data_IF_274019682168
#
_entry.id   IF_274019682168
#
_cell.length_a   1.000
_cell.length_b   1.000
_cell.length_c   1.000
_cell.angle_alpha   90.00
_cell.angle_beta   90.00
_cell.angle_gamma   90.00
#
_symmetry.space_group_name_H-M   'P 1'
#
loop_
_entity.id
_entity.type
_entity.pdbx_description
1 polymer ?
#
# COMPACT_ATOMS: atom_id res chain seq x y z
N UNK A 1 -9.05 38.77 -0.71
CA UNK A 1 -8.19 37.99 -0.30
C UNK A 1 -8.58 36.82 -1.04
N UNK A 2 -7.83 36.22 -1.84
CA UNK A 2 -7.70 34.90 -2.94
C UNK A 2 -7.32 34.05 -2.58
N UNK A 3 -7.52 32.97 -1.82
CA UNK A 3 -7.29 31.71 -0.68
C UNK A 3 -6.78 31.06 -2.60
N UNK A 4 -5.50 31.05 -2.94
CA UNK A 4 -5.13 30.28 -4.13
C UNK A 4 -4.56 28.53 -3.37
N UNK A 5 -5.15 27.90 -3.68
CA UNK A 5 -5.46 26.40 -3.60
C UNK A 5 -4.24 26.00 -4.41
N UNK A 6 -2.99 26.28 -4.04
CA UNK A 6 -2.01 25.37 -4.94
C UNK A 6 -2.35 23.78 -4.76
N UNK A 7 -2.68 23.50 -5.72
CA UNK A 7 -3.08 21.54 -5.36
C UNK A 7 -1.89 20.91 -5.61
N UNK A 8 -0.98 20.87 -4.30
CA UNK A 8 0.13 20.55 -4.43
C UNK A 8 -0.34 18.68 -4.53
N UNK A 9 0.40 18.98 -6.47
CA UNK A 9 0.26 17.45 -7.14
C UNK A 9 1.75 16.60 -6.27
N UNK A 10 0.94 15.23 -5.69
CA UNK A 10 1.60 14.23 -5.93
C UNK A 10 2.65 13.53 -7.01
N UNK A 11 3.87 13.41 -7.14
CA UNK A 11 4.60 13.07 -7.73
C UNK A 11 4.60 11.60 -8.32
N UNK A 12 4.45 11.13 -9.77
CA UNK A 12 4.52 9.78 -10.08
C UNK A 12 5.33 8.56 -9.12
N UNK A 13 6.43 9.13 -9.14
CA UNK A 13 7.82 8.16 -8.35
C UNK A 13 7.86 8.74 -7.21
N UNK A 14 6.74 8.82 -5.66
CA UNK A 14 7.69 9.36 -4.66
C UNK A 14 6.60 8.14 -3.95
N UNK A 15 7.65 8.00 -3.19
CA UNK A 15 7.58 6.66 -1.92
C UNK A 15 7.43 7.12 -0.77
N UNK A 16 6.53 6.51 0.21
CA UNK A 16 6.54 6.71 1.68
C UNK A 16 7.06 5.71 2.41
N UNK A 17 7.16 5.66 3.69
CA UNK A 17 7.39 4.40 4.54
C UNK A 17 6.18 4.01 5.38
N UNK A 18 6.12 2.89 5.18
CA UNK A 18 4.99 1.94 6.31
C UNK A 18 6.24 0.81 6.90
N UNK A 19 5.88 1.14 8.49
CA UNK A 19 6.18 0.43 9.16
C UNK A 19 5.43 -0.11 9.75
N UNK A 20 5.49 -1.59 9.71
CA UNK A 20 4.74 -2.59 10.39
C UNK A 20 5.35 -3.53 11.50
N UNK A 21 5.03 -2.90 12.71
CA UNK A 21 5.11 -2.65 13.99
C UNK A 21 4.60 -3.67 14.69
N UNK A 22 3.17 -4.36 14.35
CA UNK A 22 2.23 -5.07 14.64
C UNK A 22 2.24 -6.77 14.73
N UNK A 23 3.46 -6.94 13.86
CA UNK A 23 4.11 -8.11 13.14
C UNK A 23 5.24 -8.03 13.29
N UNK A 24 6.28 -7.33 13.56
CA UNK A 24 7.69 -7.56 13.73
C UNK A 24 8.02 -8.44 14.93
N UNK A 25 8.82 -9.31 14.75
CA UNK A 25 8.80 -9.96 15.76
C UNK A 25 10.36 -9.42 16.87
N UNK A 26 11.27 -8.45 16.35
CA UNK A 26 11.98 -7.58 16.59
C UNK A 26 11.59 -6.24 16.79
N UNK A 27 11.15 -5.53 18.16
CA UNK A 27 11.23 -3.93 18.29
C UNK A 27 11.91 -3.30 18.00
N UNK A 28 12.74 -3.72 18.03
CA UNK A 28 14.22 -2.89 17.84
C UNK A 28 14.69 -2.67 16.10
N UNK A 29 13.96 -3.80 15.66
CA UNK A 29 14.47 -3.65 14.01
C UNK A 29 13.14 -4.17 13.25
N UNK A 30 12.28 -3.13 13.44
CA UNK A 30 11.05 -3.64 12.36
C UNK A 30 10.57 -3.93 10.85
N UNK A 31 10.03 -4.41 10.50
CA UNK A 31 9.84 -4.36 9.33
C UNK A 31 8.98 -3.23 8.49
N UNK A 32 9.85 -2.90 6.82
CA UNK A 32 9.36 -1.41 7.04
C UNK A 32 9.58 -2.08 5.31
N UNK A 33 8.10 -1.01 4.71
CA UNK A 33 7.55 -1.79 3.51
C UNK A 33 7.59 0.00 2.88
N UNK A 34 8.31 0.03 1.81
CA UNK A 34 8.80 1.24 1.00
C UNK A 34 7.42 0.87 -0.39
N UNK A 35 6.28 2.06 0.05
CA UNK A 35 5.39 2.05 -0.56
C UNK A 35 5.18 3.01 -1.76
N UNK A 36 4.38 3.03 -2.57
CA UNK A 36 3.94 3.72 -3.79
C UNK A 36 2.56 4.62 -3.34
N UNK A 37 1.91 5.45 -3.81
CA UNK A 37 0.40 5.56 -3.73
C UNK A 37 -0.23 4.33 -4.82
N UNK A 38 -1.10 4.46 -3.87
CA UNK A 38 -2.36 3.11 -4.33
C UNK A 38 -3.84 4.53 -5.32
N UNK A 39 -2.72 5.22 -6.40
CA UNK A 39 -3.75 6.02 -6.48
C UNK A 39 -2.99 6.57 -7.88
N UNK A 40 -3.94 7.77 -8.56
CA UNK A 40 -3.97 8.50 -10.01
C UNK A 40 -2.30 8.92 -10.17
N UNK A 41 -1.53 8.78 -9.25
CA UNK A 41 0.41 9.38 -9.30
C UNK A 41 0.55 8.01 -9.66
N UNK A 42 0.13 6.93 -9.21
CA UNK A 42 0.58 5.71 -9.81
C UNK A 42 -0.22 5.26 -10.88
N UNK A 43 -0.21 5.32 -11.96
CA UNK A 43 -0.71 5.11 -13.30
C UNK A 43 -0.58 3.62 -13.59
N UNK A 44 0.70 3.02 -13.18
CA UNK A 44 0.85 1.61 -13.27
C UNK A 44 -0.44 0.78 -13.20
N UNK A 45 -0.43 0.96 -11.26
CA UNK A 45 -1.54 0.51 -10.23
C UNK A 45 -2.65 1.18 -10.80
N UNK A 46 -3.18 1.98 -11.04
CA UNK A 46 -4.59 2.44 -11.75
C UNK A 46 -4.45 1.57 -13.11
N UNK A 47 -3.86 1.71 -14.09
CA UNK A 47 -4.40 0.74 -15.26
C UNK A 47 -4.55 -0.57 -14.79
N UNK A 48 -4.02 -1.05 -14.39
CA UNK A 48 -4.11 -3.05 -13.52
C UNK A 48 -5.18 -2.70 -12.82
N UNK A 49 -5.35 -2.21 -12.01
CA UNK A 49 -6.66 -1.99 -11.36
C UNK A 49 -7.92 -1.62 -12.48
N UNK A 50 -8.15 -0.78 -12.85
CA UNK A 50 -9.13 -0.66 -14.35
C UNK A 50 -9.46 -1.79 -14.89
N UNK A 51 -8.22 -2.53 -15.37
CA UNK A 51 -8.65 -4.05 -15.99
C UNK A 51 -9.43 -5.05 -15.43
N UNK A 52 -8.56 -5.16 -14.16
CA UNK A 52 -9.42 -6.47 -13.30
C UNK A 52 -10.70 -5.57 -12.89
N UNK A 53 -10.94 -4.31 -12.06
CA UNK A 53 -12.34 -4.04 -12.12
C UNK A 53 -13.57 -4.34 -13.77
N UNK A 54 -12.56 -4.51 -14.72
CA UNK A 54 -13.58 -4.28 -15.85
C UNK A 54 -13.88 -6.03 -16.09
N UNK A 55 -13.16 -6.79 -16.10
CA UNK A 55 -12.94 -8.05 -15.78
C UNK A 55 -13.98 -8.66 -14.81
N UNK A 56 -13.78 -8.39 -13.68
CA UNK A 56 -14.97 -8.54 -12.46
C UNK A 56 -16.34 -8.39 -12.75
N UNK A 57 -16.43 -7.13 -13.48
CA UNK A 57 -17.99 -6.86 -13.98
C UNK A 57 -18.39 -7.65 -14.81
N UNK A 58 -18.15 -7.94 -15.66
CA UNK A 58 -18.67 -8.41 -16.90
C UNK A 58 -19.11 -9.99 -15.78
N UNK A 59 -19.06 -10.50 -14.94
CA UNK A 59 -19.46 -11.28 -14.35
C UNK A 59 -20.49 -11.51 -13.17
N UNK A 60 -19.89 -10.43 -12.61
CA UNK A 60 -21.00 -9.87 -11.27
C UNK A 60 -22.16 -10.16 -11.09
N UNK A 61 -23.21 -10.95 -11.11
CA UNK A 61 -24.46 -11.09 -10.65
C UNK A 61 -24.53 -10.40 -9.18
N UNK A 62 -25.80 -9.51 -8.58
CA UNK A 62 -25.67 -9.30 -7.50
C UNK A 62 -25.77 -10.90 -6.44
N UNK A 63 -24.93 -10.76 -6.33
CA UNK A 63 -24.53 -11.97 -5.17
C UNK A 63 -24.03 -11.47 -3.53
N UNK A 64 -24.74 -11.86 -2.35
CA UNK A 64 -24.30 -11.35 -1.18
C UNK A 64 -22.39 -11.55 -0.87
N UNK A 65 -22.06 -10.47 -0.06
CA UNK A 65 -20.79 -10.52 0.11
C UNK A 65 -20.48 -11.26 0.92
N UNK A 66 -20.07 -12.62 0.39
CA UNK A 66 -19.35 -13.74 1.41
C UNK A 66 -18.13 -13.70 1.76
N UNK A 67 -17.30 -14.35 3.03
CA UNK A 67 -16.01 -14.27 3.03
C UNK A 67 -15.15 -14.42 2.09
N UNK A 68 -15.77 -15.75 0.82
CA UNK A 68 -15.09 -16.08 0.60
C UNK A 68 -14.74 -15.12 -0.93
N UNK A 69 -16.03 -14.70 -1.00
CA UNK A 69 -15.38 -13.43 -2.30
C UNK A 69 -14.69 -12.26 -1.49
N UNK A 70 -14.71 -12.24 -0.07
CA UNK A 70 -13.87 -10.62 0.52
C UNK A 70 -12.76 -11.49 0.37
N UNK A 71 -12.18 -12.55 0.58
CA UNK A 71 -10.48 -13.43 0.02
C UNK A 71 -10.18 -12.86 -0.94
N UNK A 72 -10.50 -13.67 -1.43
CA UNK A 72 -10.72 -13.13 -3.41
C UNK A 72 -9.93 -12.07 -3.32
N UNK A 73 -10.87 -11.22 -3.21
CA UNK A 73 -10.67 -9.64 -3.68
C UNK A 73 -9.32 -9.04 -2.72
N UNK A 74 -9.14 -9.78 -2.10
CA UNK A 74 -8.01 -9.50 -1.12
C UNK A 74 -6.75 -9.79 -1.95
N UNK A 75 -7.04 -10.93 -2.65
CA UNK A 75 -5.63 -11.80 -3.01
C UNK A 75 -5.48 -10.98 -4.18
N UNK A 76 -6.74 -10.80 -5.17
CA UNK A 76 -6.50 -9.93 -6.42
C UNK A 76 -5.34 -8.57 -5.94
N UNK A 77 -5.50 -7.80 -4.75
CA UNK A 77 -5.12 -6.24 -4.40
C UNK A 77 -4.13 -6.59 -3.79
N UNK A 78 -3.76 -7.95 -3.56
CA UNK A 78 -1.94 -7.95 -2.91
C UNK A 78 -1.37 -8.43 -4.04
N UNK A 79 -1.45 -9.12 -5.14
CA UNK A 79 -1.11 -8.85 -6.41
C UNK A 79 -0.94 -8.09 -7.21
N UNK A 80 -1.58 -6.85 -7.37
CA UNK A 80 -1.44 -5.44 -7.75
C UNK A 80 -0.72 -4.59 -6.66
N UNK A 81 -0.60 -5.36 -5.74
CA UNK A 81 0.19 -3.90 -4.79
C UNK A 81 1.52 -4.59 -4.59
N UNK A 82 1.94 -5.82 -5.24
CA UNK A 82 3.46 -6.95 -4.98
C UNK A 82 3.95 -6.14 -6.38
N UNK A 83 3.14 -6.48 -7.66
CA UNK A 83 3.67 -5.72 -8.90
C UNK A 83 3.54 -3.87 -9.13
N UNK A 84 2.96 -3.18 -8.17
CA UNK A 84 2.45 -1.79 -8.45
C UNK A 84 3.07 -0.88 -7.01
N UNK A 85 2.97 -1.22 -6.00
CA UNK A 85 3.01 -0.55 -4.84
C UNK A 85 4.02 -0.77 -3.90
N UNK A 86 4.51 -1.90 -3.75
CA UNK A 86 5.51 -1.93 -3.11
C UNK A 86 6.48 -2.24 -4.08
N UNK A 87 7.70 -1.21 -3.42
CA UNK A 87 8.72 -0.31 -4.79
C UNK A 87 9.74 -0.97 -3.39
N UNK A 88 10.17 -1.39 -2.19
CA UNK A 88 11.21 -1.79 -1.57
C UNK A 88 10.58 -2.64 -0.33
N UNK A 89 11.44 -2.88 0.67
CA UNK A 89 11.58 -3.06 1.79
C UNK A 89 12.88 -3.53 2.84
N UNK A 90 12.38 -3.04 3.66
CA UNK A 90 13.91 -3.64 5.13
C UNK A 90 13.16 -4.27 6.13
N UNK A 91 14.26 -5.21 6.46
CA UNK A 91 14.12 -5.87 8.06
C UNK A 91 12.93 -7.22 7.53
N UNK A 92 13.06 -7.75 6.26
CA UNK A 92 11.90 -8.70 6.03
C UNK A 92 13.08 -9.71 5.70
N UNK A 93 13.02 -10.84 6.37
CA UNK A 93 14.09 -12.37 6.37
C UNK A 93 12.89 -13.41 6.07
N UNK A 94 13.28 -14.48 5.34
CA UNK A 94 13.06 -15.42 4.83
C UNK A 94 13.42 -16.67 5.26
N UNK A 95 13.21 -17.71 6.04
CA UNK A 95 14.16 -18.78 6.67
C UNK A 95 15.36 -18.06 7.64
N UNK A 96 15.60 -16.75 7.87
CA UNK A 96 16.56 -16.50 8.68
C UNK A 96 17.13 -15.47 8.07
N UNK A 97 17.13 -15.52 6.44
CA UNK A 97 18.58 -14.70 5.39
C UNK A 97 17.07 -13.77 4.80
N UNK A 98 17.97 -12.43 4.94
CA UNK A 98 17.45 -11.30 4.22
C UNK A 98 16.62 -11.61 2.86
N UNK A 99 14.92 -11.20 2.99
CA UNK A 99 14.44 -11.86 1.45
C UNK A 99 14.34 -10.45 0.42
N UNK A 100 14.58 -10.98 -0.74
CA UNK A 100 14.72 -9.83 -1.88
C UNK A 100 13.08 -9.14 -2.34
N UNK A 101 13.46 -8.14 -2.05
CA UNK A 101 12.14 -7.15 -2.59
C UNK A 101 11.78 -7.79 -4.07
N UNK A 102 11.72 -8.67 -4.09
CA UNK A 102 10.83 -8.96 -6.19
C UNK A 102 9.23 -9.45 -5.59
N UNK A 103 8.64 -8.78 -6.70
CA UNK A 103 7.01 -9.10 -7.03
C UNK A 103 7.18 -10.23 -6.44
N UNK A 104 7.40 -11.79 -6.71
CA UNK A 104 7.11 -13.03 -6.38
C UNK A 104 7.41 -13.02 -5.00
N UNK A 105 8.38 -12.43 -4.13
CA UNK A 105 8.60 -12.21 -2.83
C UNK A 105 7.30 -11.77 -1.87
N UNK A 106 7.21 -10.78 -2.63
CA UNK A 106 6.44 -9.51 -1.53
C UNK A 106 5.00 -10.41 -2.18
N UNK A 107 4.40 -10.46 -3.24
CA UNK A 107 3.54 -11.43 -3.10
C UNK A 107 3.01 -12.34 -2.21
N UNK A 108 3.86 -13.32 -1.99
CA UNK A 108 4.01 -14.62 -1.21
C UNK A 108 3.89 -13.61 0.57
N UNK A 109 4.39 -13.05 0.38
CA UNK A 109 4.20 -12.24 2.34
C UNK A 109 3.30 -11.37 1.99
N UNK A 110 2.55 -10.67 1.34
CA UNK A 110 1.13 -10.49 1.08
C UNK A 110 0.09 -11.26 1.11
N UNK A 111 0.01 -12.54 0.47
CA UNK A 111 -0.58 -13.62 0.85
C UNK A 111 -0.90 -14.28 2.70
N UNK A 112 0.25 -14.67 2.91
CA UNK A 112 0.38 -14.89 4.48
C UNK A 112 -0.22 -13.90 5.09
N UNK A 113 0.03 -12.72 4.92
CA UNK A 113 -1.18 -11.49 5.76
C UNK A 113 -2.07 -12.00 5.32
N UNK A 114 -2.59 -11.92 4.29
CA UNK A 114 -4.13 -11.87 4.12
C UNK A 114 -4.71 -13.36 4.54
N UNK A 115 -4.26 -14.42 4.93
CA UNK A 115 -5.11 -15.21 5.55
C UNK A 115 -5.52 -14.95 6.55
N UNK A 116 -6.52 -16.11 6.52
CA UNK A 116 -7.23 -15.67 8.03
C UNK A 116 -7.12 -16.25 9.03
N UNK A 117 -7.29 -15.48 10.14
CA UNK A 117 -6.84 -15.05 11.58
C UNK A 117 -7.21 -17.02 12.32
N UNK A 118 -6.14 -17.68 12.66
CA UNK A 118 -5.04 -17.25 13.26
C UNK A 118 -3.53 -17.10 12.79
N UNK A 119 -3.52 -17.57 11.13
CA UNK A 119 -2.42 -17.89 10.31
C UNK A 119 -2.10 -16.38 9.87
N UNK A 120 -3.25 -16.02 9.53
CA UNK A 120 -2.81 -14.34 8.72
C UNK A 120 -3.45 -12.91 9.58
N UNK A 121 -2.73 -11.57 9.22
CA UNK A 121 -3.07 -10.79 9.92
C UNK A 121 -3.78 -9.82 8.55
N UNK A 122 -5.06 -10.01 8.18
CA UNK A 122 -5.60 -9.62 7.55
C UNK A 122 -6.26 -7.70 7.63
N UNK A 123 -6.01 -7.54 9.06
CA UNK A 123 -6.42 -6.58 9.65
C UNK A 123 -5.03 -5.13 9.15
N UNK A 124 -3.85 -5.86 9.36
CA UNK A 124 -2.56 -4.98 8.90
C UNK A 124 -2.49 -4.95 6.91
N UNK A 125 -2.98 -5.60 6.51
CA UNK A 125 -2.90 -5.31 4.96
C UNK A 125 -4.10 -4.34 4.60
N UNK A 126 -5.69 -4.62 5.21
CA UNK A 126 -6.39 -3.61 5.19
C UNK A 126 -6.00 -2.07 5.76
N UNK A 127 -4.76 -1.55 6.93
CA UNK A 127 -4.27 -0.68 7.32
C UNK A 127 -3.29 -0.11 6.14
N UNK A 128 -2.60 -1.11 5.63
CA UNK A 128 -1.38 -0.94 4.64
C UNK A 128 -2.43 -0.25 3.38
N UNK A 129 -3.32 -0.98 2.99
CA UNK A 129 -4.08 -0.49 1.86
C UNK A 129 -4.94 1.20 1.83
N UNK A 130 -5.09 1.05 3.47
CA UNK A 130 -5.60 2.34 3.74
C UNK A 130 -4.52 3.76 3.69
N UNK A 131 -3.52 3.10 4.26
CA UNK A 131 -2.03 3.92 4.08
C UNK A 131 -1.95 4.37 2.95
N UNK A 132 -2.10 3.19 1.66
CA UNK A 132 -1.37 3.90 0.42
C UNK A 132 -2.37 4.62 -0.54
N UNK A 133 -3.72 4.34 0.03
CA UNK A 133 -4.73 4.96 -0.58
C UNK A 133 -5.22 6.87 -0.32
N UNK A 134 -4.38 6.99 0.75
CA UNK A 134 -4.21 8.58 1.59
C UNK A 134 -3.10 9.43 1.02
N UNK A 135 -3.22 9.92 -0.15
CA UNK A 135 -1.79 10.71 -0.42
C UNK A 135 -1.91 11.93 -0.32
N UNK A 136 -2.04 12.03 1.26
CA UNK A 136 -1.58 12.75 2.06
C UNK A 136 -0.14 12.06 2.76
N UNK A 137 0.02 10.86 2.85
CA UNK A 137 1.32 10.09 3.35
C UNK A 137 2.48 10.31 2.55
N UNK A 138 2.20 10.84 1.20
CA UNK A 138 3.08 10.79 -0.22
C UNK A 138 3.24 12.24 -0.41
N UNK A 139 2.89 13.41 0.37
CA UNK A 139 2.92 14.84 0.06
C UNK A 139 4.37 14.93 0.82
N UNK A 140 5.29 16.12 -0.09
CA UNK A 140 5.86 16.62 0.69
C UNK A 140 6.08 17.23 1.94
N UNK A 141 6.42 17.35 3.31
CA UNK A 141 6.31 18.25 4.23
C UNK A 141 5.96 19.32 3.54
N UNK A 142 5.01 20.23 4.04
CA UNK A 142 4.74 21.26 3.57
C UNK A 142 5.34 22.44 5.12
N UNK A 143 6.68 22.74 4.12
CA UNK A 143 7.25 23.51 5.07
C UNK A 143 7.07 24.94 5.40
N UNK A 144 6.10 24.61 6.83
CA UNK A 144 5.56 26.04 7.06
C UNK A 144 6.46 27.16 7.11
N UNK A 145 6.35 27.75 6.66
CA UNK A 145 7.10 29.66 6.39
C UNK A 145 7.92 29.75 7.55
N UNK A 146 8.75 29.44 7.40
CA UNK A 146 10.26 30.18 8.46
C UNK A 146 10.65 31.36 7.62
N UNK A 147 9.91 32.12 7.14
CA UNK A 147 10.04 33.64 6.43
C UNK A 147 9.46 34.49 6.80
N UNK A 148 8.74 34.84 8.20
CA UNK A 148 8.33 36.22 8.44
C UNK A 148 8.26 36.09 10.12
N UNK A 149 9.57 36.32 10.51
CA UNK A 149 9.86 36.53 11.72
C UNK A 149 11.49 37.23 12.09
N UNK A 150 11.70 38.84 11.75
CA UNK A 150 12.32 40.00 12.77
C UNK A 150 12.98 40.72 11.44
N UNK A 151 12.20 41.41 10.76
CA UNK A 151 12.77 42.90 11.10
C UNK A 151 12.06 43.76 11.72
#
# INVERSE_FOLDING_TARGET
>A
MGFSFKTVSVAADVTARYTLWSISEDPGNPIVLIVRPAAAPNMAFMNAAFKLASATRAGAGAAQLSAARLQMARAEVAELYAQHVIAGWENVREDGVPAPCTPEVVLRFLTALIQPPPDGRPDVFDELRTFCGNLDHFRPPTVAAADLGKG
#
